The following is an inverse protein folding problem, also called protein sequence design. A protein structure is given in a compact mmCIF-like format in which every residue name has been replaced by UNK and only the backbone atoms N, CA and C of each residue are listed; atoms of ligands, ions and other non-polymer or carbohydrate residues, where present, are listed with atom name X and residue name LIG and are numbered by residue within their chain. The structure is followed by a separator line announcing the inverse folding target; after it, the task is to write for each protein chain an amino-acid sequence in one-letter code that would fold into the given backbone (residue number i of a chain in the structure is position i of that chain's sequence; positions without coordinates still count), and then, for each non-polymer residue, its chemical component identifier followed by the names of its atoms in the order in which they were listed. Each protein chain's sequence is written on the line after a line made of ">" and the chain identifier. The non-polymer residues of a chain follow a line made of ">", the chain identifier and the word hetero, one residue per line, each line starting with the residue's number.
data_IF_233141781924
#
_entry.id   IF_233141781924
#
_cell.length_a   1.000
_cell.length_b   1.000
_cell.length_c   1.000
_cell.angle_alpha   90.00
_cell.angle_beta   90.00
_cell.angle_gamma   90.00
#
_symmetry.space_group_name_H-M   'P 1'
#
loop_
_entity.id
_entity.type
_entity.pdbx_description
1 polymer ?
#
# COMPACT_ATOMS: atom_id res chain seq x y z
N UNK A 1 5.84 -0.05 -9.02
CA UNK A 1 6.73 0.47 -8.88
C UNK A 1 8.16 -0.06 -7.91
N UNK A 2 9.23 -0.17 -7.76
CA UNK A 2 10.47 -0.63 -7.39
C UNK A 2 10.75 0.87 -6.16
N UNK A 3 11.34 0.85 -5.20
CA UNK A 3 11.92 2.01 -4.52
C UNK A 3 12.75 1.66 -4.14
N UNK A 4 14.11 2.59 -4.19
CA UNK A 4 14.90 2.61 -3.29
C UNK A 4 14.45 2.92 -1.71
N UNK A 5 15.66 2.06 -0.49
CA UNK A 5 15.19 2.48 0.66
C UNK A 5 15.76 4.18 0.84
N UNK A 6 14.99 4.83 1.54
CA UNK A 6 15.17 6.45 1.80
C UNK A 6 16.06 6.28 2.87
N UNK A 7 16.94 5.62 3.90
CA UNK A 7 17.78 5.60 4.39
C UNK A 7 18.82 4.58 3.99
N UNK A 8 20.49 5.23 4.67
CA UNK A 8 21.71 4.24 4.00
C UNK A 8 21.70 2.86 4.85
N UNK A 9 22.69 2.28 3.80
CA UNK A 9 23.10 1.00 4.33
C UNK A 9 23.44 1.21 5.80
N UNK A 10 23.00 -0.09 6.75
CA UNK A 10 23.68 -0.25 8.17
C UNK A 10 22.46 -0.16 8.99
N UNK A 11 21.86 0.43 8.26
CA UNK A 11 20.05 1.22 9.12
C UNK A 11 19.55 -0.09 8.53
N UNK A 12 18.66 -0.21 9.54
CA UNK A 12 17.34 -1.48 9.30
C UNK A 12 16.13 -1.14 10.15
N UNK A 13 14.46 -1.73 9.73
CA UNK A 13 13.48 -1.15 10.32
C UNK A 13 13.58 -2.00 11.59
N UNK A 14 13.05 -0.51 12.91
CA UNK A 14 13.53 -1.63 14.33
C UNK A 14 12.10 -2.60 14.25
N UNK A 15 12.21 -3.78 14.99
CA UNK A 15 11.21 -4.96 15.17
C UNK A 15 10.06 -4.65 15.43
N UNK A 16 9.82 -3.87 16.10
CA UNK A 16 8.66 -3.41 16.46
C UNK A 16 8.09 -2.06 15.25
N UNK A 17 8.81 -1.92 14.69
CA UNK A 17 8.96 -0.32 13.57
C UNK A 17 8.26 -1.07 12.41
N UNK A 18 7.21 -2.02 11.90
CA UNK A 18 7.00 -2.73 11.22
C UNK A 18 5.55 -2.02 10.83
N UNK A 19 5.27 -2.07 9.29
CA UNK A 19 3.66 -1.92 9.33
C UNK A 19 3.21 -3.00 9.97
N UNK A 20 1.56 -2.69 9.73
CA UNK A 20 0.78 -3.14 10.51
C UNK A 20 0.19 -3.29 12.03
N UNK A 21 -0.61 -4.15 12.66
CA UNK A 21 -1.36 -3.91 13.92
C UNK A 21 -0.24 -4.31 14.86
N UNK A 22 0.08 -3.03 15.94
CA UNK A 22 1.26 -3.22 17.12
C UNK A 22 0.45 -2.69 18.06
N UNK A 23 1.00 -2.85 19.15
CA UNK A 23 0.95 -1.84 20.64
C UNK A 23 1.47 -0.95 20.16
N UNK A 24 1.04 0.06 20.04
CA UNK A 24 1.48 1.75 19.83
C UNK A 24 2.32 2.08 21.15
N UNK A 25 3.58 2.80 21.31
CA UNK A 25 3.83 3.42 22.29
C UNK A 25 3.26 4.26 23.47
N UNK A 26 2.47 5.05 22.75
CA UNK A 26 1.78 5.97 23.46
C UNK A 26 0.16 5.31 23.93
N UNK A 27 0.79 3.88 23.99
CA UNK A 27 -0.63 3.11 24.27
C UNK A 27 -1.87 2.77 23.55
N UNK A 28 -2.30 1.36 23.98
CA UNK A 28 -3.72 0.48 22.53
C UNK A 28 -2.52 -0.26 21.69
N UNK A 29 -3.88 -0.88 20.89
CA UNK A 29 -3.47 -1.60 19.57
C UNK A 29 -4.08 -1.35 18.90
N UNK A 30 -3.20 -0.53 18.45
CA UNK A 30 -3.51 -0.26 16.90
C UNK A 30 -2.71 -0.04 15.67
N UNK A 31 -2.71 0.03 14.18
CA UNK A 31 -2.10 0.20 13.09
C UNK A 31 -1.03 0.87 13.14
N UNK A 32 -0.26 0.62 12.85
CA UNK A 32 1.55 1.27 12.73
C UNK A 32 1.37 1.48 10.50
N UNK A 33 1.05 2.58 10.30
CA UNK A 33 0.98 2.87 9.00
C UNK A 33 1.95 3.08 7.97
N UNK A 34 3.46 2.59 8.70
CA UNK A 34 4.82 2.63 7.69
C UNK A 34 5.63 2.02 8.46
N UNK A 35 6.96 2.34 8.25
CA UNK A 35 8.78 1.67 9.03
C UNK A 35 8.79 2.88 9.56
N UNK A 36 9.42 2.08 11.04
CA UNK A 36 10.31 3.06 11.70
C UNK A 36 11.32 2.62 11.63
N UNK A 37 12.42 3.36 11.24
CA UNK A 37 13.99 3.20 11.18
C UNK A 37 14.76 4.02 12.25
N UNK A 38 15.37 3.51 12.80
CA UNK A 38 15.67 4.07 14.30
C UNK A 38 17.10 4.84 14.20
N UNK A 39 17.54 5.88 14.51
CA UNK A 39 18.52 6.57 14.17
C UNK A 39 18.74 7.36 13.51
N UNK A 40 19.96 8.66 13.71
CA UNK A 40 19.96 9.83 12.93
C UNK A 40 20.53 9.65 11.77
N UNK A 41 20.33 9.79 10.73
CA UNK A 41 20.76 9.74 9.58
C UNK A 41 20.27 10.75 7.93
N UNK A 42 20.83 10.89 6.98
CA UNK A 42 20.16 11.38 6.05
C UNK A 42 19.22 10.77 5.32
N UNK A 43 17.88 11.12 5.49
CA UNK A 43 16.59 10.89 4.87
C UNK A 43 17.02 11.12 2.90
N UNK A 44 16.41 10.58 1.75
CA UNK A 44 16.55 10.96 0.78
C UNK A 44 15.61 10.34 0.41
N UNK A 45 15.05 10.77 -1.05
CA UNK A 45 13.85 10.36 -1.84
C UNK A 45 13.98 8.84 -2.38
N UNK A 46 12.66 8.27 -1.87
CA UNK A 46 12.62 6.57 -2.70
C UNK A 46 12.56 6.05 -4.18
N UNK A 47 12.25 7.45 -4.49
CA UNK A 47 12.29 7.59 -6.27
C UNK A 47 11.67 8.63 -6.97
N UNK A 48 12.27 8.73 -8.22
CA UNK A 48 12.17 10.24 -8.67
C UNK A 48 10.76 10.97 -8.60
N UNK A 49 10.45 12.04 -8.68
CA UNK A 49 9.30 12.62 -7.97
C UNK A 49 8.88 13.65 -8.04
N UNK A 50 7.83 14.40 -7.55
CA UNK A 50 7.32 16.01 -7.18
C UNK A 50 6.92 16.05 -6.07
N UNK A 51 7.40 16.61 -5.21
CA UNK A 51 7.15 17.35 -4.17
C UNK A 51 5.69 17.50 -4.00
N UNK A 52 4.76 16.69 -3.46
CA UNK A 52 3.34 16.94 -3.04
C UNK A 52 2.72 17.77 -1.75
N UNK A 53 4.46 17.56 -0.74
CA UNK A 53 3.72 18.44 0.40
C UNK A 53 4.88 18.50 1.30
N UNK A 54 5.42 19.73 1.74
CA UNK A 54 6.03 19.91 2.71
C UNK A 54 5.55 20.93 4.09
N UNK A 55 5.73 20.55 4.79
CA UNK A 55 5.47 21.11 6.41
C UNK A 55 5.50 20.35 7.80
N UNK A 56 4.68 21.34 8.52
CA UNK A 56 4.68 20.53 10.05
C UNK A 56 3.36 20.16 10.12
N UNK A 57 3.11 18.35 10.53
CA UNK A 57 2.18 17.51 10.44
C UNK A 57 1.33 17.70 12.37
N UNK A 58 0.64 18.14 12.37
CA UNK A 58 0.04 18.81 13.71
C UNK A 58 -0.65 17.32 14.35
N UNK A 59 -0.64 16.31 13.87
CA UNK A 59 -1.40 14.78 13.82
C UNK A 59 -0.27 14.26 14.22
N UNK A 60 1.02 14.63 14.82
CA UNK A 60 2.03 13.73 15.45
C UNK A 60 3.46 13.78 14.33
N UNK A 61 3.14 14.25 13.12
CA UNK A 61 4.05 13.38 12.18
C UNK A 61 5.79 14.73 12.22
N UNK A 62 5.12 15.74 12.87
CA UNK A 62 6.49 16.61 12.86
C UNK A 62 6.69 17.12 11.76
N UNK A 63 7.95 17.04 11.11
CA UNK A 63 8.76 17.76 9.90
C UNK A 63 7.65 16.85 9.02
N UNK A 64 7.07 16.81 8.03
CA UNK A 64 7.00 16.23 7.13
C UNK A 64 7.33 16.43 5.32
N UNK A 65 7.35 15.78 4.84
CA UNK A 65 7.36 15.73 3.02
C UNK A 65 6.47 14.47 2.72
N UNK A 66 6.05 15.26 1.81
CA UNK A 66 5.45 13.74 0.77
C UNK A 66 5.77 13.85 -0.63
N UNK A 67 5.87 12.70 -0.94
CA UNK A 67 6.49 13.25 -2.78
C UNK A 67 5.52 12.22 -3.75
N UNK A 68 4.81 12.61 -4.75
CA UNK A 68 4.40 11.70 -5.56
C UNK A 68 5.32 11.59 -6.67
N UNK A 69 4.78 10.02 -6.56
CA UNK A 69 5.70 9.06 -8.25
C UNK A 69 4.86 8.73 -8.58
N UNK A 70 3.89 9.25 -8.83
CA UNK A 70 2.76 9.00 -10.13
C UNK A 70 1.90 7.51 -9.96
N UNK A 71 2.83 6.40 -9.36
CA UNK A 71 1.89 5.03 -8.99
C UNK A 71 1.71 5.11 -7.54
N UNK A 72 1.98 5.70 -6.87
CA UNK A 72 2.39 5.71 -4.83
C UNK A 72 3.28 7.29 -4.86
N UNK A 73 2.78 7.55 -3.68
CA UNK A 73 2.95 8.78 -2.74
C UNK A 73 3.93 8.22 -1.91
N UNK A 74 4.88 9.00 -1.55
CA UNK A 74 5.76 8.09 -0.36
C UNK A 74 5.72 9.46 0.52
N UNK A 75 5.82 9.15 2.26
CA UNK A 75 5.45 10.17 2.98
C UNK A 75 6.72 9.94 4.06
N UNK A 76 7.72 10.98 4.39
CA UNK A 76 8.55 11.09 5.28
C UNK A 76 8.22 11.82 6.63
N UNK A 77 8.66 11.41 8.37
CA UNK A 77 7.80 12.07 8.89
C UNK A 77 9.35 11.92 10.19
N UNK A 78 8.78 12.96 11.25
CA UNK A 78 9.68 13.28 12.05
C UNK A 78 10.97 14.05 12.03
N UNK A 79 11.50 14.65 10.64
CA UNK A 79 12.47 15.39 10.32
C UNK A 79 13.15 16.23 11.39
N UNK A 80 14.38 15.81 11.58
CA UNK A 80 14.96 17.04 12.70
C UNK A 80 14.85 18.52 12.51
N UNK A 81 14.67 18.59 11.33
CA UNK A 81 14.21 19.82 10.62
C UNK A 81 13.88 20.43 9.67
N UNK A 82 12.76 21.26 8.87
CA UNK A 82 12.15 21.44 7.79
C UNK A 82 13.31 21.45 6.51
N UNK A 83 13.11 20.88 6.14
CA UNK A 83 13.42 21.05 4.65
C UNK A 83 13.77 21.89 4.01
N UNK A 84 14.61 22.06 2.77
CA UNK A 84 14.63 22.88 1.83
C UNK A 84 13.59 22.68 0.35
N UNK A 85 12.87 21.63 0.49
CA UNK A 85 12.32 21.23 -0.59
C UNK A 85 11.45 22.00 -0.68
N UNK A 86 10.83 22.02 -2.11
CA UNK A 86 9.74 22.96 -2.33
C UNK A 86 8.14 22.13 -2.94
N UNK A 87 7.26 22.58 -2.36
CA UNK A 87 6.02 21.77 -3.42
C UNK A 87 5.85 22.18 -4.64
N UNK A 88 5.78 21.09 -5.60
CA UNK A 88 5.67 21.36 -7.38
C UNK A 88 7.23 21.11 -7.45
N UNK A 89 8.42 20.90 -6.63
CA UNK A 89 9.82 20.63 -7.12
C UNK A 89 9.89 18.93 -7.67
N UNK A 90 10.38 19.00 -8.60
CA UNK A 90 10.89 17.82 -9.35
C UNK A 90 12.10 17.46 -8.87
N UNK A 91 12.16 16.22 -8.53
CA UNK A 91 13.23 15.91 -7.81
C UNK A 91 13.95 14.40 -8.46
N UNK A 92 14.94 13.86 -7.60
CA UNK A 92 15.41 12.85 -8.39
C UNK A 92 15.51 11.71 -6.91
N UNK A 93 15.37 10.45 -7.32
CA UNK A 93 15.96 9.34 -6.70
C UNK A 93 17.10 9.77 -6.18
N UNK A 94 17.42 9.42 -4.50
CA UNK A 94 18.15 9.76 -3.62
C UNK A 94 18.69 11.14 -2.99
N UNK A 95 17.48 11.78 -3.62
CA UNK A 95 17.41 13.65 -3.36
C UNK A 95 17.57 13.60 -2.19
N UNK A 96 18.42 14.18 -1.33
CA UNK A 96 18.49 14.56 0.13
C UNK A 96 17.01 15.60 0.38
N UNK A 97 16.12 14.81 1.88
CA UNK A 97 15.19 15.78 2.07
C UNK A 97 15.47 16.22 3.83
N UNK A 98 16.12 15.54 4.53
CA UNK A 98 16.59 16.35 5.75
C UNK A 98 17.10 15.12 6.41
N UNK A 99 17.54 15.09 7.68
CA UNK A 99 18.22 14.12 8.73
C UNK A 99 16.77 14.15 9.60
N UNK A 100 17.06 12.04 9.60
CA UNK A 100 16.08 11.72 10.69
C UNK A 100 15.97 12.80 12.01
N UNK A 101 14.74 12.96 12.76
CA UNK A 101 14.71 13.25 13.92
C UNK A 101 14.05 12.78 14.86
N UNK A 102 13.34 13.71 15.81
CA UNK A 102 12.31 13.37 16.92
C UNK A 102 10.84 14.45 17.03
N UNK A 103 10.69 15.10 16.00
CA UNK A 103 9.56 16.65 16.11
C UNK A 103 8.42 15.56 15.84
N UNK A 104 7.41 16.06 16.39
CA UNK A 104 5.92 15.33 16.46
C UNK A 104 5.85 14.64 18.01
N UNK A 105 4.85 13.79 17.51
CA UNK A 105 4.52 12.57 18.36
C UNK A 105 5.62 11.34 18.21
N UNK A 106 6.84 11.77 18.46
CA UNK A 106 8.06 10.71 18.66
C UNK A 106 8.60 10.13 19.98
N UNK A 107 9.12 8.77 20.43
CA UNK A 107 9.28 8.61 21.84
C UNK A 107 11.11 8.33 21.36
N UNK A 108 11.57 8.89 20.13
CA UNK A 108 13.28 8.88 19.67
C UNK A 108 13.48 9.16 19.06
N UNK A 109 14.72 9.25 18.17
CA UNK A 109 15.10 9.55 17.13
C UNK A 109 15.13 9.07 16.02
N UNK A 110 14.00 8.63 14.49
CA UNK A 110 13.74 7.30 14.08
C UNK A 110 13.30 8.48 12.07
N UNK A 111 13.34 7.90 11.43
CA UNK A 111 12.46 7.61 10.31
C UNK A 111 11.13 6.99 10.76
N UNK A 112 10.05 8.15 10.46
CA UNK A 112 8.56 6.44 10.05
C UNK A 112 8.47 7.30 8.58
N UNK A 113 8.49 6.01 7.61
CA UNK A 113 8.70 6.00 6.60
C UNK A 113 7.08 5.27 5.99
N UNK A 114 6.25 5.91 4.73
CA UNK A 114 5.02 5.78 4.48
C UNK A 114 4.82 5.13 3.17
N UNK A 115 4.34 4.37 2.30
CA UNK A 115 3.82 4.17 0.86
C UNK A 115 2.34 4.52 1.02
N UNK A 116 2.09 5.19 0.01
CA UNK A 116 0.37 5.58 -0.04
C UNK A 116 0.14 5.42 -1.65
N UNK A 117 -0.99 4.26 -1.91
CA UNK A 117 -1.39 4.36 -3.39
C UNK A 117 -2.71 5.78 -3.39
N UNK A 118 -2.51 6.26 -4.47
CA UNK A 118 -3.84 6.96 -5.33
C UNK A 118 -3.67 8.18 -4.10
N UNK A 119 -3.44 8.51 -3.21
CA UNK A 119 -3.98 9.82 -2.54
C UNK A 119 -2.70 10.01 -1.56
N UNK A 120 -2.36 11.53 -1.47
CA UNK A 120 -1.45 11.36 -0.44
C UNK A 120 -1.71 11.63 1.03
N UNK A 121 -2.95 11.52 1.48
CA UNK A 121 -3.52 11.30 2.24
C UNK A 121 -4.55 9.84 2.80
N UNK A 122 -4.21 9.22 3.55
CA UNK A 122 -4.67 8.08 3.43
C UNK A 122 -4.16 7.16 2.82
N UNK A 123 -4.78 5.80 2.35
CA UNK A 123 -4.57 4.27 1.50
C UNK A 123 -3.09 4.33 1.67
N UNK A 124 -2.76 4.27 2.93
CA UNK A 124 -1.19 3.68 3.81
C UNK A 124 -1.43 2.06 3.26
N UNK A 125 -0.34 1.65 2.63
CA UNK A 125 -0.36 -0.02 2.32
C UNK A 125 1.57 -0.23 2.51
N UNK A 126 1.62 -1.42 3.23
CA UNK A 126 3.01 -1.60 3.78
C UNK A 126 4.08 -1.63 2.24
N UNK A 127 5.17 -0.53 3.03
CA UNK A 127 6.36 -0.15 2.81
C UNK A 127 7.53 -1.54 2.13
N UNK A 128 7.29 -2.33 2.90
CA UNK A 128 8.22 -3.85 2.47
C UNK A 128 8.43 -3.86 1.33
N UNK A 129 7.19 -4.37 0.53
CA UNK A 129 7.48 -5.11 -0.81
C UNK A 129 7.72 -4.39 -1.79
N UNK A 130 7.69 -2.34 -1.64
CA UNK A 130 8.13 -1.31 -2.60
C UNK A 130 9.67 -1.30 -2.55
N UNK A 131 10.40 -1.59 -1.50
CA UNK A 131 11.82 -1.38 -1.23
C UNK A 131 12.72 -2.89 -1.42
N UNK A 132 11.90 -3.78 -1.49
CA UNK A 132 13.02 -5.04 -1.22
C UNK A 132 12.84 -5.44 -2.92
N UNK A 133 12.66 -4.38 -3.93
CA UNK A 133 12.30 -4.70 -5.67
C UNK A 133 11.28 -5.74 -5.82
N UNK A 134 10.83 -6.47 -4.53
CA UNK A 134 9.08 -6.99 -4.43
C UNK A 134 7.96 -6.44 -4.61
N UNK A 135 8.32 -4.88 -4.74
CA UNK A 135 7.09 -3.99 -4.94
C UNK A 135 6.98 -4.79 -6.41
N UNK A 136 7.43 -5.88 -6.83
CA UNK A 136 6.11 -6.98 -7.38
C UNK A 136 5.15 -7.18 -6.97
N UNK A 137 4.26 -6.15 -6.95
CA UNK A 137 2.59 -7.38 -7.38
C UNK A 137 3.74 -8.13 -7.38
N UNK A 138 3.33 -9.32 -6.34
CA UNK A 138 3.58 -10.66 -6.78
C UNK A 138 2.74 -11.01 -8.13
N UNK A 139 3.74 -10.67 -9.14
CA UNK A 139 2.85 -10.82 -10.56
C UNK A 139 2.26 -12.31 -10.58
N UNK A 140 1.34 -12.61 -10.35
CA UNK A 140 0.26 -13.39 -10.47
C UNK A 140 0.43 -14.39 -11.61
N UNK A 141 1.14 -15.46 -11.83
CA UNK A 141 1.26 -16.17 -13.41
C UNK A 141 0.15 -16.34 -13.43
N UNK A 142 -0.32 -15.71 -15.08
CA UNK A 142 -1.67 -15.67 -15.51
C UNK A 142 -2.14 -16.88 -16.38
N UNK A 143 -2.14 -17.60 -15.30
CA UNK A 143 -2.71 -19.46 -15.31
C UNK A 143 -3.88 -19.78 -15.70
N UNK A 144 -4.57 -18.86 -15.96
CA UNK A 144 -6.31 -18.88 -16.38
C UNK A 144 -6.59 -19.98 -15.30
N UNK A 145 -6.00 -20.08 -14.36
CA UNK A 145 -7.08 -21.16 -13.12
C UNK A 145 -7.01 -20.74 -11.98
N UNK A 146 -7.95 -21.02 -11.12
CA UNK A 146 -7.78 -20.69 -9.83
C UNK A 146 -6.94 -21.21 -9.36
N UNK A 147 -6.59 -20.08 -7.75
CA UNK A 147 -5.77 -20.64 -7.43
C UNK A 147 -5.59 -19.31 -5.70
N UNK A 148 -4.40 -20.08 -4.72
CA UNK A 148 -4.32 -19.45 -3.39
C UNK A 148 -3.96 -18.21 -3.73
N UNK A 149 -2.81 -17.63 -4.39
CA UNK A 149 -2.13 -16.69 -4.95
C UNK A 149 -2.74 -15.84 -5.32
N UNK A 150 -4.13 -16.06 -6.12
CA UNK A 150 -4.93 -14.97 -6.63
C UNK A 150 -5.88 -14.70 -5.93
N UNK A 151 -6.84 -15.68 -5.08
CA UNK A 151 -7.35 -14.85 -3.75
C UNK A 151 -7.03 -14.07 -2.86
N UNK A 152 -5.67 -14.30 -2.64
CA UNK A 152 -5.13 -13.72 -1.35
C UNK A 152 -4.95 -12.41 -2.49
N UNK A 153 -4.43 -11.92 -3.35
CA UNK A 153 -4.38 -10.57 -4.03
C UNK A 153 -5.84 -10.04 -3.95
N UNK A 154 -6.66 -10.88 -4.45
CA UNK A 154 -8.26 -10.14 -4.83
C UNK A 154 -8.61 -9.72 -3.76
N UNK A 155 -8.09 -10.48 -2.35
CA UNK A 155 -8.91 -10.30 -1.05
C UNK A 155 -7.95 -8.93 -0.76
N UNK A 156 -6.80 -9.01 -0.86
CA UNK A 156 -5.99 -7.93 -0.62
C UNK A 156 -6.38 -6.32 -1.24
N UNK A 157 -6.60 -6.79 -2.21
CA UNK A 157 -6.79 -5.04 -3.53
C UNK A 157 -8.51 -5.14 -2.98
N UNK A 158 -9.95 -5.62 -2.66
CA UNK A 158 -10.62 -5.52 -2.27
C UNK A 158 -10.65 -5.09 -0.84
N UNK A 159 -9.49 -5.24 0.08
CA UNK A 159 -9.46 -4.47 1.59
C UNK A 159 -9.07 -3.57 0.76
N UNK A 160 -8.17 -2.80 -0.18
CA UNK A 160 -7.61 -1.81 -0.01
C UNK A 160 -8.68 -0.91 -0.58
N UNK A 161 -9.86 -1.60 -1.09
CA UNK A 161 -10.77 -0.67 -1.78
C UNK A 161 -12.07 -0.36 -0.80
N UNK A 162 -11.95 -1.24 0.63
CA UNK A 162 -13.01 -0.71 1.65
C UNK A 162 -14.09 -1.74 1.42
N UNK A 163 -13.96 -3.08 0.94
CA UNK A 163 -15.43 -3.53 0.19
C UNK A 163 -14.88 -5.13 1.19
N UNK A 164 -13.46 -5.38 2.04
CA UNK A 164 -13.21 -6.64 2.62
C UNK A 164 -12.72 -6.30 4.00
N UNK A 165 -12.93 -6.93 4.85
CA UNK A 165 -12.31 -6.42 6.48
C UNK A 165 -12.14 -8.06 6.86
N UNK A 166 -11.95 -8.98 6.15
CA UNK A 166 -12.01 -10.46 6.29
C UNK A 166 -9.86 -10.63 6.60
N UNK A 167 -9.62 -11.56 7.18
CA UNK A 167 -8.45 -12.22 7.17
C UNK A 167 -7.82 -12.41 5.58
N UNK A 168 -6.78 -11.70 4.44
CA UNK A 168 -6.54 -12.42 3.68
C UNK A 168 -5.37 -13.58 3.81
N UNK A 169 -5.99 -14.33 3.40
CA UNK A 169 -5.74 -15.80 3.87
C UNK A 169 -5.42 -17.07 2.76
N UNK A 170 -6.20 -16.24 1.14
CA UNK A 170 -6.03 -16.95 -0.11
C UNK A 170 -7.22 -17.90 -0.25
N UNK A 171 -8.30 -17.87 1.20
CA UNK A 171 -9.01 -18.74 1.08
C UNK A 171 -10.48 -18.03 0.68
N UNK A 172 -11.26 -18.13 -0.27
CA UNK A 172 -12.42 -17.84 -0.74
C UNK A 172 -13.57 -18.40 0.09
N UNK A 173 -13.75 -17.43 0.47
CA UNK A 173 -15.06 -17.82 1.44
C UNK A 173 -16.31 -16.76 1.32
N UNK A 174 -17.16 -17.06 2.54
CA UNK A 174 -18.69 -16.33 2.08
C UNK A 174 -18.28 -14.68 2.44
N UNK A 175 -17.32 -14.12 3.03
CA UNK A 175 -17.28 -12.87 3.30
C UNK A 175 -15.96 -12.56 2.29
N UNK A 176 -15.56 -13.30 1.04
CA UNK A 176 -15.00 -12.56 0.35
C UNK A 176 -15.99 -12.46 -1.06
N UNK A 177 -16.90 -13.41 -0.93
CA UNK A 177 -18.17 -13.35 -2.21
C UNK A 177 -19.13 -12.34 -1.76
N UNK A 178 -19.22 -11.80 -0.31
CA UNK A 178 -19.60 -10.44 -0.12
C UNK A 178 -19.15 -9.17 -0.46
N UNK A 179 -17.97 -9.52 0.06
CA UNK A 179 -16.77 -8.34 -0.65
C UNK A 179 -17.00 -8.03 -2.11
N UNK A 180 -16.61 -9.00 -2.66
CA UNK A 180 -17.29 -9.15 -4.27
C UNK A 180 -18.70 -8.47 -4.44
N UNK A 181 -19.51 -9.40 -4.30
CA UNK A 181 -20.85 -8.88 -4.59
C UNK A 181 -20.66 -6.94 -3.98
N UNK A 182 -20.43 -6.86 -3.06
CA UNK A 182 -20.76 -5.40 -2.72
C UNK A 182 -19.43 -4.66 -3.83
N UNK A 183 -18.76 -4.98 -4.40
CA UNK A 183 -17.76 -4.77 -5.34
C UNK A 183 -18.32 -4.28 -6.58
N UNK A 184 -19.15 -5.04 -6.94
CA UNK A 184 -20.00 -5.40 -8.28
C UNK A 184 -21.50 -5.45 -8.17
N UNK A 185 -21.90 -4.53 -6.69
CA UNK A 185 -23.49 -4.26 -6.90
C UNK A 185 -24.32 -5.35 -6.94
N UNK A 186 -24.27 -6.43 -6.40
CA UNK A 186 -25.25 -7.55 -6.38
C UNK A 186 -25.48 -7.72 -4.91
N UNK A 187 -26.40 -8.80 -4.58
CA UNK A 187 -27.06 -8.99 -3.36
C UNK A 187 -25.79 -9.77 -2.74
N UNK A 188 -25.78 -9.39 -1.79
CA UNK A 188 -24.52 -9.75 -0.89
C UNK A 188 -25.07 -11.22 0.23
N UNK A 189 -25.29 -12.21 -0.97
CA UNK A 189 -25.81 -13.63 -0.46
C UNK A 189 -24.49 -14.45 0.35
N UNK A 190 -23.41 -14.25 0.30
CA UNK A 190 -21.86 -14.89 0.34
C UNK A 190 -21.86 -16.09 -0.73
N UNK A 191 -22.14 -16.32 -1.76
CA UNK A 191 -22.42 -17.30 -2.34
C UNK A 191 -22.10 -16.90 -3.58
N UNK A 192 -21.10 -17.52 -4.66
CA UNK A 192 -20.65 -17.24 -6.21
C UNK A 192 -21.49 -17.71 -6.84
N UNK A 193 -22.69 -16.81 -6.74
CA UNK A 193 -23.50 -17.53 -7.82
C UNK A 193 -23.93 -16.53 -9.26
N UNK A 194 -24.13 -17.41 -9.90
CA UNK A 194 -24.45 -16.89 -11.58
C UNK A 194 -24.40 -15.58 -11.78
N UNK A 195 -25.16 -15.16 -10.65
CA UNK A 195 -25.41 -13.36 -11.34
C UNK A 195 -24.65 -12.58 -10.84
N UNK A 196 -23.80 -13.05 -9.72
CA UNK A 196 -22.16 -12.39 -9.09
C UNK A 196 -21.12 -12.63 -10.22
N UNK A 197 -21.08 -13.89 -10.81
CA UNK A 197 -20.06 -14.17 -11.61
C UNK A 197 -20.27 -13.10 -12.96
N UNK A 198 -21.80 -12.97 -13.61
CA UNK A 198 -21.59 -12.52 -14.86
C UNK A 198 -21.41 -10.86 -14.23
N UNK A 199 -21.33 -10.09 -13.41
CA UNK A 199 -21.11 -8.94 -13.12
C UNK A 199 -20.37 -8.59 -12.84
N UNK A 200 -19.46 -9.54 -11.99
CA UNK A 200 -17.50 -9.64 -11.77
C UNK A 200 -17.05 -9.58 -13.68
N UNK A 201 -17.42 -11.02 -14.64
CA UNK A 201 -17.02 -10.89 -15.88
C UNK A 201 -17.44 -8.88 -17.25
N UNK A 202 -18.61 -8.81 -17.04
CA UNK A 202 -19.22 -7.40 -17.17
C UNK A 202 -17.80 -6.38 -17.00
N UNK A 203 -17.43 -6.03 -15.63
CA UNK A 203 -16.76 -5.48 -14.74
C UNK A 203 -15.49 -5.34 -15.28
N UNK A 204 -14.97 -6.43 -15.34
CA UNK A 204 -13.80 -7.01 -15.64
C UNK A 204 -13.35 -6.92 -17.54
N UNK A 205 -14.47 -6.77 -18.40
CA UNK A 205 -14.77 -6.77 -20.00
C UNK A 205 -14.42 -8.22 -20.59
N UNK A 206 -15.06 -9.49 -19.47
CA UNK A 206 -15.02 -10.90 -20.57
C UNK A 206 -16.13 -10.88 -20.55
N UNK A 207 -16.94 -11.97 -21.71
CA UNK A 207 -18.60 -12.50 -21.61
C UNK A 207 -18.82 -12.86 -20.63
N UNK A 208 -19.88 -12.30 -20.38
CA UNK A 208 -21.04 -12.69 -19.18
C UNK A 208 -21.67 -14.07 -19.19
N UNK A 209 -21.26 -15.20 -19.35
CA UNK A 209 -21.66 -16.18 -19.68
C UNK A 209 -22.25 -17.34 -18.14
N UNK A 210 -21.58 -16.27 -17.03
CA UNK A 210 -21.77 -17.05 -15.63
C UNK A 210 -20.60 -17.95 -15.34
N UNK A 211 -19.92 -18.78 -16.49
CA UNK A 211 -18.78 -19.41 -16.31
C UNK A 211 -17.21 -18.64 -15.81
N UNK A 212 -16.50 -19.06 -14.78
CA UNK A 212 -15.31 -18.75 -14.66
C UNK A 212 -14.45 -19.62 -14.74
N UNK A 213 -14.32 -19.42 -16.00
CA UNK A 213 -13.12 -20.22 -17.10
C UNK A 213 -12.03 -19.75 -17.02
N UNK A 214 -11.18 -20.38 -17.97
CA UNK A 214 -9.61 -19.91 -18.30
C UNK A 214 -9.89 -18.68 -18.29
N UNK A 215 -10.28 -18.20 -19.34
CA UNK A 215 -10.72 -16.79 -19.82
C UNK A 215 -10.76 -15.39 -18.80
N UNK A 216 -12.04 -16.05 -17.69
CA UNK A 216 -12.39 -15.10 -16.45
C UNK A 216 -10.69 -14.89 -15.89
N UNK A 217 -10.19 -16.22 -15.20
CA UNK A 217 -9.43 -16.24 -14.66
C UNK A 217 -8.19 -15.52 -15.22
N UNK A 218 -8.17 -15.82 -16.56
CA UNK A 218 -6.41 -15.11 -16.86
C UNK A 218 -6.70 -13.79 -17.35
N UNK A 219 -7.95 -12.81 -17.35
CA UNK A 219 -8.37 -11.54 -17.28
C UNK A 219 -8.32 -11.35 -15.44
N UNK A 220 -9.10 -11.55 -14.10
CA UNK A 220 -8.35 -11.43 -13.43
C UNK A 220 -7.30 -10.83 -12.76
N UNK A 221 -6.44 -12.25 -13.04
CA UNK A 221 -4.97 -11.93 -12.69
C UNK A 221 -4.28 -10.76 -13.27
N UNK A 222 -4.38 -10.95 -14.69
CA UNK A 222 -3.83 -9.99 -15.30
C UNK A 222 -4.29 -8.48 -14.46
N UNK A 223 -5.10 -7.88 -14.37
CA UNK A 223 -6.03 -6.89 -13.93
C UNK A 223 -5.48 -6.58 -12.51
N UNK A 224 -5.67 -8.16 -11.68
CA UNK A 224 -4.80 -7.89 -10.04
C UNK A 224 -3.39 -7.70 -10.50
N UNK A 225 -2.54 -7.94 -11.25
CA UNK A 225 -1.00 -7.21 -11.49
C UNK A 225 -1.05 -6.39 -12.15
N UNK A 226 -2.11 -5.26 -13.04
CA UNK A 226 -2.02 -3.94 -13.37
C UNK A 226 -2.96 -2.96 -11.94
N UNK A 227 -3.37 -3.79 -10.89
CA UNK A 227 -4.04 -2.98 -10.18
C UNK A 227 -5.38 -2.13 -10.73
N UNK A 228 -5.64 -2.62 -11.65
CA UNK A 228 -6.91 -2.37 -12.66
C UNK A 228 -8.45 -3.31 -12.35
N UNK A 229 -8.18 -3.66 -11.23
CA UNK A 229 -10.35 -4.43 -11.14
C UNK A 229 -11.18 -3.65 -11.41
#
# INVERSE_FOLDING_TARGET
>A
MKLQKPWPDGFTVNPNGKYGMRNHPFGGYRKHRGLDVAGTFPVTSAAPGVVAHVGWSPKGGGHTVVIDHGEVHTAYYHGAHATKLRVGQRIEAGTFIYTSGTTGSSTGVHLHFEVRKHKMWGSDVDPTPYLNGNAAVSTLTVSGREDRATWKQWQTWLQEQGFYEGRVDGVAGSMTYRAIQGWVGTPRTGRLDVPTKKAVQERIGVTPDGVWGRSTWSTVQRKLNEGSL
#
